data_IF_023213534157
#
_entry.id   IF_023213534157
#
_cell.length_a   1.000
_cell.length_b   1.000
_cell.length_c   1.000
_cell.angle_alpha   90.00
_cell.angle_beta   90.00
_cell.angle_gamma   90.00
#
_symmetry.space_group_name_H-M   'P 1'
#
loop_
_entity.id
_entity.type
_entity.pdbx_description
1 polymer ?
#
# COMPACT_ATOMS: atom_id res chain seq x y z
N UNK A 1 15.09 62.29 -19.19
CA UNK A 1 13.61 62.06 -18.60
C UNK A 1 12.83 61.24 -19.54
N UNK A 2 13.17 59.94 -19.45
CA UNK A 2 11.91 58.99 -19.13
C UNK A 2 11.29 58.67 -19.75
N UNK A 3 10.80 57.44 -19.73
CA UNK A 3 11.12 56.08 -19.57
C UNK A 3 10.68 54.91 -20.90
N UNK A 4 11.03 53.93 -21.06
CA UNK A 4 10.77 53.07 -21.96
C UNK A 4 9.96 51.85 -21.26
N UNK A 5 8.83 51.98 -21.87
CA UNK A 5 8.01 50.83 -21.31
C UNK A 5 7.84 49.59 -22.71
N UNK A 6 8.63 49.02 -22.45
CA UNK A 6 8.28 47.19 -23.43
C UNK A 6 7.63 46.19 -22.37
N UNK A 7 6.31 46.35 -23.08
CA UNK A 7 5.42 45.15 -22.20
C UNK A 7 5.63 43.51 -23.31
N UNK A 8 6.25 43.10 -21.94
CA UNK A 8 6.60 41.87 -22.27
C UNK A 8 5.45 40.98 -21.74
N UNK A 9 4.91 40.26 -22.82
CA UNK A 9 3.65 39.03 -21.90
C UNK A 9 4.09 38.07 -21.29
N UNK A 10 4.35 37.71 -19.57
CA UNK A 10 5.12 37.03 -19.09
C UNK A 10 3.61 35.89 -18.96
N UNK A 11 4.75 34.65 -20.12
CA UNK A 11 3.40 33.71 -20.61
C UNK A 11 3.68 32.50 -18.58
N UNK A 12 2.64 32.77 -18.18
CA UNK A 12 2.72 31.94 -16.85
C UNK A 12 2.37 30.62 -17.39
N UNK A 13 3.21 30.14 -17.85
CA UNK A 13 3.09 28.47 -18.16
C UNK A 13 2.96 27.52 -16.53
N UNK A 14 1.88 27.44 -16.14
CA UNK A 14 1.51 26.52 -15.24
C UNK A 14 1.55 24.95 -15.35
N UNK A 15 2.93 24.85 -15.29
CA UNK A 15 3.58 23.75 -15.52
C UNK A 15 2.71 22.92 -13.83
N UNK A 16 1.47 22.16 -13.97
CA UNK A 16 0.77 21.45 -13.27
C UNK A 16 1.21 20.15 -13.30
N UNK A 17 2.36 20.13 -12.27
CA UNK A 17 3.04 18.28 -11.79
C UNK A 17 1.81 17.75 -11.20
N UNK A 18 0.59 17.97 -11.63
CA UNK A 18 -0.26 16.89 -10.90
C UNK A 18 -0.50 15.22 -11.55
N UNK A 19 0.71 14.66 -11.63
CA UNK A 19 0.71 13.39 -11.97
C UNK A 19 -0.51 12.38 -11.21
N UNK A 20 -1.54 12.96 -11.46
CA UNK A 20 -3.16 12.00 -11.50
C UNK A 20 -2.66 10.79 -12.33
N UNK A 21 -1.62 9.79 -11.43
CA UNK A 21 -1.59 8.36 -11.83
C UNK A 21 -2.73 7.77 -11.59
N UNK A 22 -3.92 8.03 -12.46
CA UNK A 22 -5.00 6.92 -12.43
C UNK A 22 -4.20 5.64 -13.15
N UNK A 23 -4.83 4.45 -12.58
CA UNK A 23 -3.99 3.44 -12.94
C UNK A 23 -4.72 3.13 -14.46
N UNK A 24 -3.23 3.30 -15.27
CA UNK A 24 -3.64 3.16 -16.76
C UNK A 24 -3.64 2.09 -17.14
N UNK A 25 -3.62 0.79 -16.05
CA UNK A 25 -3.88 -0.76 -16.33
C UNK A 25 -2.62 -1.21 -16.79
N UNK A 26 -1.11 -0.68 -16.65
CA UNK A 26 0.19 -1.07 -17.05
C UNK A 26 0.53 -1.93 -16.01
N UNK A 27 0.85 -3.23 -16.41
CA UNK A 27 0.72 -4.26 -15.85
C UNK A 27 2.55 -3.92 -14.88
N UNK A 28 2.72 -4.75 -14.47
CA UNK A 28 4.11 -4.35 -13.30
C UNK A 28 5.07 -5.34 -13.51
N UNK A 29 5.95 -5.38 -14.27
CA UNK A 29 6.98 -5.97 -14.63
C UNK A 29 7.95 -6.91 -13.19
N UNK A 30 8.54 -7.66 -13.68
CA UNK A 30 9.83 -8.55 -12.77
C UNK A 30 10.38 -7.65 -12.47
N UNK A 31 11.20 -7.69 -10.97
CA UNK A 31 11.90 -6.83 -10.44
C UNK A 31 11.00 -5.56 -9.81
N UNK A 32 10.20 -4.80 -10.65
CA UNK A 32 9.67 -3.51 -10.02
C UNK A 32 9.48 -3.31 -8.54
N UNK A 33 10.18 -2.82 -7.76
CA UNK A 33 9.95 -2.62 -6.37
C UNK A 33 8.29 -2.23 -6.03
N UNK A 34 8.27 -2.97 -5.04
CA UNK A 34 6.81 -2.56 -4.49
C UNK A 34 6.98 -1.57 -3.99
N UNK A 35 5.33 -0.62 -3.92
CA UNK A 35 5.42 1.04 -3.92
C UNK A 35 6.08 1.06 -2.34
N UNK A 36 6.42 2.12 -2.06
CA UNK A 36 7.07 2.37 -0.84
C UNK A 36 8.13 1.66 -0.24
N UNK A 37 9.00 0.80 -1.03
CA UNK A 37 9.84 -0.12 -0.80
C UNK A 37 11.12 0.58 -0.94
N UNK A 38 12.45 0.37 -0.41
CA UNK A 38 13.51 0.29 -0.45
C UNK A 38 14.29 -0.06 -1.66
N UNK A 39 13.54 -0.98 -2.52
CA UNK A 39 14.12 -1.75 -3.55
C UNK A 39 14.11 -3.08 -3.26
N UNK A 40 14.47 -3.40 -2.02
CA UNK A 40 14.27 -4.48 -1.66
C UNK A 40 13.44 -5.55 -1.71
N UNK A 41 12.05 -4.72 -1.37
CA UNK A 41 11.25 -5.82 -1.75
C UNK A 41 10.43 -5.63 -3.63
N UNK A 42 10.17 -6.68 -4.13
CA UNK A 42 10.18 -6.49 -5.37
C UNK A 42 8.91 -6.75 -5.88
N UNK A 43 8.01 -6.73 -6.78
CA UNK A 43 6.84 -7.65 -7.70
C UNK A 43 7.75 -8.76 -9.14
N UNK A 44 6.89 -9.94 -8.63
CA UNK A 44 6.97 -10.43 -10.08
C UNK A 44 6.10 -10.25 -10.88
N UNK A 45 6.08 -10.10 -12.22
CA UNK A 45 5.15 -9.72 -13.47
C UNK A 45 3.90 -11.01 -13.33
N UNK A 46 3.30 -10.94 -12.87
CA UNK A 46 1.80 -11.76 -12.63
C UNK A 46 0.64 -11.12 -13.08
N UNK A 47 0.81 -10.53 -14.65
CA UNK A 47 -0.24 -9.73 -15.02
C UNK A 47 -0.60 -8.70 -14.50
N UNK A 48 -0.69 -8.10 -13.50
CA UNK A 48 -1.38 -7.67 -12.91
C UNK A 48 -0.99 -5.94 -12.74
N UNK A 49 -1.66 -5.34 -12.50
CA UNK A 49 -1.42 -3.74 -12.20
C UNK A 49 -1.10 -3.24 -11.25
N UNK A 50 -0.91 -1.89 -10.92
CA UNK A 50 -0.98 -1.58 -9.26
C UNK A 50 -2.09 -1.47 -8.49
N UNK A 51 -3.33 -1.30 -9.41
CA UNK A 51 -4.42 -0.80 -8.77
C UNK A 51 -4.83 -2.19 -8.26
N UNK A 52 -4.67 -3.58 -9.32
CA UNK A 52 -5.28 -4.61 -9.45
C UNK A 52 -4.54 -5.47 -8.13
N UNK A 53 -3.49 -5.19 -7.75
CA UNK A 53 -2.17 -6.08 -6.54
C UNK A 53 -2.96 -4.94 -5.56
N UNK A 54 -3.34 -4.02 -5.70
CA UNK A 54 -3.81 -3.10 -4.16
C UNK A 54 -5.13 -3.59 -3.99
N UNK A 55 -6.37 -3.77 -4.92
CA UNK A 55 -7.40 -4.24 -4.82
C UNK A 55 -7.87 -5.34 -4.48
N UNK A 56 -6.55 -6.35 -4.60
CA UNK A 56 -6.56 -7.87 -4.19
C UNK A 56 -5.80 -8.05 -2.56
N UNK A 57 -5.25 -6.76 -2.12
CA UNK A 57 -4.88 -6.50 -0.79
C UNK A 57 -6.06 -5.87 0.01
N UNK A 58 -6.34 -5.16 -0.30
CA UNK A 58 -7.38 -4.68 0.53
C UNK A 58 -8.72 -4.31 0.11
N UNK A 59 -9.07 -4.83 -1.04
CA UNK A 59 -10.87 -5.09 -1.18
C UNK A 59 -11.08 -6.15 -0.13
N UNK A 60 -11.75 -5.56 0.78
CA UNK A 60 -12.01 -6.36 1.91
C UNK A 60 -13.56 -6.87 1.19
N UNK A 61 -14.10 -8.30 2.06
CA UNK A 61 -15.39 -9.06 1.74
C UNK A 61 -16.37 -8.75 2.95
N UNK A 62 -16.04 -7.26 4.29
CA UNK A 62 -17.20 -6.91 5.08
C UNK A 62 -16.66 -7.76 6.31
N UNK A 63 -15.76 -8.49 6.80
CA UNK A 63 -15.13 -8.59 7.45
C UNK A 63 -14.57 -7.54 8.71
N UNK A 64 -15.30 -7.93 9.67
CA UNK A 64 -15.26 -6.89 10.72
C UNK A 64 -14.64 -7.61 12.48
N UNK A 65 -13.40 -7.02 12.34
CA UNK A 65 -12.30 -7.67 13.33
C UNK A 65 -12.57 -6.79 14.61
N UNK A 66 -11.48 -5.82 14.77
CA UNK A 66 -11.11 -4.62 15.18
C UNK A 66 -11.55 -2.88 14.76
N UNK A 67 -11.76 -2.34 15.43
CA UNK A 67 -11.96 -0.90 14.98
C UNK A 67 -10.54 -0.37 14.47
N UNK A 68 -11.04 0.95 13.22
CA UNK A 68 -10.01 0.90 11.95
C UNK A 68 -8.34 1.90 13.37
N UNK A 69 -9.21 2.70 13.69
CA UNK A 69 -8.01 3.75 14.72
C UNK A 69 -7.16 2.82 15.74
N UNK A 70 -8.30 1.80 16.31
CA UNK A 70 -7.25 1.17 17.22
C UNK A 70 -6.09 0.12 16.89
N UNK A 71 -6.70 -0.39 15.73
CA UNK A 71 -5.54 -1.25 15.19
C UNK A 71 -4.38 -0.02 14.67
N UNK A 72 -4.32 0.70 14.13
CA UNK A 72 -3.59 1.85 14.06
C UNK A 72 -2.73 2.16 15.53
N UNK A 73 -2.80 2.23 16.11
CA UNK A 73 -2.18 2.43 17.72
C UNK A 73 -2.28 1.42 19.04
N UNK A 74 -2.46 0.03 18.24
CA UNK A 74 -2.29 -0.54 19.26
C UNK A 74 -0.90 -1.46 19.54
N UNK A 75 -0.59 -1.41 20.58
CA UNK A 75 0.55 -1.74 21.33
C UNK A 75 0.50 -3.60 21.18
N UNK A 76 1.89 -4.13 21.39
CA UNK A 76 1.99 -5.01 21.47
C UNK A 76 1.81 -5.56 23.25
N UNK A 77 1.26 -6.77 23.71
CA UNK A 77 1.06 -6.95 25.03
C UNK A 77 2.22 -6.47 25.85
N UNK A 78 3.58 -6.94 26.30
CA UNK A 78 4.35 -6.52 26.71
C UNK A 78 5.57 -5.79 26.17
N UNK A 79 4.97 -4.49 25.00
CA UNK A 79 5.92 -3.66 24.30
C UNK A 79 5.07 -2.38 23.59
N UNK A 80 5.72 -1.60 23.91
CA UNK A 80 5.20 -0.13 23.47
C UNK A 80 5.49 -0.53 21.50
N UNK A 81 5.76 -1.16 21.36
CA UNK A 81 5.67 -1.18 19.66
C UNK A 81 4.75 -1.57 19.36
N UNK A 82 4.42 -1.20 18.14
CA UNK A 82 2.57 -1.54 17.54
C UNK A 82 2.18 -2.52 17.24
N UNK A 83 1.51 -3.30 17.13
CA UNK A 83 0.80 -4.67 16.92
C UNK A 83 1.31 -4.75 15.01
N UNK A 84 0.86 -3.59 14.34
CA UNK A 84 0.89 -3.64 13.17
C UNK A 84 2.70 -3.39 12.65
N UNK A 85 3.27 -3.35 13.90
CA UNK A 85 4.87 -3.34 13.27
C UNK A 85 5.72 -4.52 12.28
N UNK A 86 6.02 -4.28 11.45
CA UNK A 86 6.41 -4.99 10.28
C UNK A 86 7.32 -6.60 10.89
N UNK A 87 8.02 -6.08 11.95
CA UNK A 87 8.64 -7.37 12.82
C UNK A 87 7.26 -8.34 13.35
N UNK A 88 6.55 -7.83 13.57
CA UNK A 88 5.71 -8.43 14.53
C UNK A 88 4.47 -9.37 13.22
N UNK A 89 4.47 -8.69 12.56
CA UNK A 89 3.70 -8.58 10.84
C UNK A 89 4.15 -10.37 10.57
N UNK A 90 5.43 -10.22 10.05
CA UNK A 90 5.94 -11.66 9.59
C UNK A 90 6.33 -12.54 11.07
N UNK A 91 6.48 -12.38 12.26
CA UNK A 91 6.44 -13.20 12.93
C UNK A 91 4.61 -13.89 13.07
N UNK A 92 4.14 -13.21 12.88
CA UNK A 92 2.28 -13.47 12.59
C UNK A 92 2.19 -14.04 11.29
N UNK A 93 3.08 -14.20 10.29
CA UNK A 93 3.19 -14.80 8.72
C UNK A 93 2.26 -14.11 8.15
N UNK A 94 2.14 -12.91 8.44
CA UNK A 94 1.56 -12.24 7.57
C UNK A 94 2.37 -11.09 6.40
N UNK A 95 2.04 -10.31 5.44
CA UNK A 95 3.32 -9.49 4.71
C UNK A 95 3.10 -8.14 5.08
N UNK A 96 4.02 -7.77 5.59
CA UNK A 96 3.93 -6.45 5.58
C UNK A 96 4.19 -5.60 4.28
N UNK A 97 3.79 -4.59 4.15
CA UNK A 97 3.63 -3.40 3.03
C UNK A 97 3.99 -2.17 3.22
N UNK A 98 5.26 -1.53 2.98
CA UNK A 98 5.25 -0.08 3.14
C UNK A 98 4.51 0.87 3.22
N UNK A 99 4.81 1.75 3.76
CA UNK A 99 3.77 3.15 3.46
C UNK A 99 3.97 3.56 2.00
N UNK A 100 2.79 3.90 1.21
CA UNK A 100 2.61 4.52 0.01
C UNK A 100 1.99 5.30 -0.23
N UNK A 101 1.38 6.07 -1.18
CA UNK A 101 0.48 6.62 -2.13
C UNK A 101 -0.85 5.87 -1.75
N UNK A 102 -0.61 4.30 -2.16
CA UNK A 102 -1.44 3.52 -2.55
C UNK A 102 -1.71 2.65 -0.90
N UNK A 103 -0.66 2.60 -0.01
CA UNK A 103 -0.96 2.12 1.32
C UNK A 103 -0.68 3.31 2.58
N UNK A 104 -1.20 4.54 2.45
CA UNK A 104 -0.57 5.39 3.60
C UNK A 104 -0.75 4.76 4.51
N UNK A 105 -1.38 4.12 5.84
CA UNK A 105 -1.05 3.49 7.18
C UNK A 105 -0.26 2.57 6.94
N UNK A 106 0.53 2.09 6.07
CA UNK A 106 1.27 0.66 5.86
C UNK A 106 0.53 -0.44 6.59
N UNK A 107 -0.51 -0.80 5.81
CA UNK A 107 -1.37 -1.97 6.33
C UNK A 107 -0.91 -3.00 5.98
N UNK A 108 -0.53 -4.30 6.45
CA UNK A 108 0.11 -5.45 5.88
C UNK A 108 -0.87 -5.79 4.75
N UNK A 109 -0.31 -6.71 3.80
CA UNK A 109 -1.00 -7.59 2.62
C UNK A 109 -1.98 -7.96 3.04
N UNK A 110 -3.55 -8.18 2.69
CA UNK A 110 -4.79 -8.44 3.71
C UNK A 110 -5.38 -7.75 4.55
N UNK A 111 -4.91 -6.45 4.79
CA UNK A 111 -5.58 -6.34 6.26
C UNK A 111 -6.49 -4.83 5.40
N UNK A 112 -7.68 -4.74 5.01
CA UNK A 112 -8.52 -3.90 4.61
C UNK A 112 -9.06 -3.47 5.16
N UNK A 113 -9.55 -1.97 5.07
CA UNK A 113 -10.56 -0.92 5.85
C UNK A 113 -11.34 -1.56 5.56
N UNK A 114 -12.44 -1.63 6.46
CA UNK A 114 -14.03 -2.10 5.94
C UNK A 114 -14.76 -0.82 6.64
N UNK A 115 -16.08 -1.03 6.36
CA UNK A 115 -16.95 -0.16 6.79
C UNK A 115 -17.86 -1.24 7.06
N UNK A 116 -18.44 -0.58 8.20
CA UNK A 116 -19.45 -1.56 9.04
C UNK A 116 -21.37 -1.15 7.42
N UNK A 117 -21.92 -2.29 7.92
CA UNK A 117 -23.55 -1.99 7.47
C UNK A 117 -24.05 -1.13 7.99
N UNK A 118 -24.42 -0.79 8.94
CA UNK A 118 -24.75 0.06 9.68
C UNK A 118 -24.15 1.50 9.87
N UNK A 119 -22.98 1.89 9.00
CA UNK A 119 -22.54 3.04 8.66
C UNK A 119 -21.59 3.49 10.09
N UNK A 120 -21.92 2.73 10.69
CA UNK A 120 -20.72 3.57 12.05
C UNK A 120 -19.68 3.46 12.48
N UNK A 121 -18.56 2.97 11.58
CA UNK A 121 -17.08 2.80 12.17
C UNK A 121 -16.39 1.78 11.43
N UNK A 122 -15.00 2.57 10.84
CA UNK A 122 -14.10 1.90 9.72
C UNK A 122 -13.50 1.14 10.95
N UNK A 123 -13.49 -0.57 10.24
CA UNK A 123 -12.60 -1.73 10.83
C UNK A 123 -11.96 -2.56 9.75
N UNK A 124 -10.65 -2.60 10.47
CA UNK A 124 -10.12 -3.63 9.93
C UNK A 124 -10.93 -5.16 9.60
N UNK A 125 -10.60 -5.42 8.76
CA UNK A 125 -11.31 -7.05 8.10
C UNK A 125 -9.79 -7.35 7.56
N UNK A 126 -10.04 -8.78 6.96
CA UNK A 126 -9.36 -9.96 6.04
C UNK A 126 -9.78 -9.85 4.44
N UNK A 127 -9.01 -9.46 3.86
CA UNK A 127 -9.09 -9.61 2.29
C UNK A 127 -8.55 -11.37 1.68
N UNK A 128 -8.82 -11.56 0.81
CA UNK A 128 -7.62 -12.92 0.18
C UNK A 128 -6.53 -12.51 0.55
N UNK A 129 -6.30 -11.10 -0.15
CA UNK A 129 -4.15 -11.29 0.16
C UNK A 129 -4.10 -11.31 1.41
N UNK A 130 -4.32 -11.65 2.61
CA UNK A 130 -4.38 -11.75 4.21
C UNK A 130 -4.07 -13.12 4.40
N UNK A 131 -4.34 -13.84 3.55
CA UNK A 131 -4.22 -15.99 3.23
C UNK A 131 -3.27 -15.72 1.81
N UNK A 132 -3.24 -15.20 0.67
CA UNK A 132 -3.11 -15.49 -0.52
C UNK A 132 -1.80 -14.82 -1.01
N UNK A 133 -1.50 -13.96 0.14
CA UNK A 133 -0.32 -12.89 -0.36
C UNK A 133 1.00 -14.00 0.18
N UNK A 134 2.15 -13.66 -0.14
CA UNK A 134 3.46 -14.12 0.00
C UNK A 134 4.61 -13.68 -0.03
N UNK A 135 5.71 -14.03 0.61
CA UNK A 135 6.97 -12.69 0.22
C UNK A 135 8.28 -14.26 1.04
N UNK A 136 8.87 -14.35 -0.22
CA UNK A 136 10.36 -15.26 -0.72
C UNK A 136 11.33 -14.40 -0.74
N UNK A 137 12.09 -14.44 0.39
CA UNK A 137 13.05 -13.77 0.52
C UNK A 137 14.18 -14.42 0.20
N UNK A 138 15.50 -14.29 -0.97
CA UNK A 138 16.34 -14.71 -1.72
C UNK A 138 17.50 -13.77 -1.74
N UNK A 139 18.92 -14.27 -1.60
CA UNK A 139 19.80 -13.04 -1.47
C UNK A 139 19.94 -12.07 -1.28
N UNK A 140 19.12 -11.46 -0.36
CA UNK A 140 19.04 -9.90 -0.26
C UNK A 140 17.94 -9.14 -0.49
N UNK A 141 16.86 -9.84 -1.83
CA UNK A 141 15.93 -9.17 -2.21
C UNK A 141 14.86 -10.43 -1.91
N UNK A 142 13.65 -10.01 -1.58
CA UNK A 142 12.17 -10.38 -1.28
C UNK A 142 11.24 -9.89 -2.63
N UNK A 143 10.46 -11.27 -3.06
CA UNK A 143 9.55 -11.08 -3.79
C UNK A 143 8.14 -11.54 -3.09
N UNK A 144 7.19 -10.25 -3.75
CA UNK A 144 5.84 -10.66 -3.48
C UNK A 144 4.96 -11.20 -4.22
N UNK A 145 4.33 -12.62 -4.19
CA UNK A 145 3.60 -13.39 -4.61
C UNK A 145 1.96 -13.38 -4.00
N UNK A 146 1.62 -13.16 -5.04
CA UNK A 146 -0.21 -13.26 -5.53
C UNK A 146 -0.46 -13.91 -5.30
N UNK A 147 -2.09 -14.58 -4.78
CA UNK A 147 -1.92 -16.12 -5.21
C UNK A 147 -1.66 -17.34 -4.47
N UNK A 148 -0.65 -17.06 -3.76
CA UNK A 148 -0.18 -18.11 -2.93
C UNK A 148 -0.59 -18.16 -1.76
N UNK A 149 -0.57 -19.72 -1.23
CA UNK A 149 -0.28 -19.66 0.37
C UNK A 149 0.44 -18.49 1.37
N UNK A 150 -0.09 -18.00 2.22
CA UNK A 150 0.62 -17.16 3.22
C UNK A 150 1.78 -18.02 4.04
N UNK A 151 3.14 -17.51 4.38
CA UNK A 151 3.77 -18.71 5.06
C UNK A 151 3.76 -18.35 6.17
N UNK A 152 2.93 -19.77 7.09
CA UNK A 152 2.55 -19.95 8.35
C UNK A 152 4.37 -20.11 9.11
#
# INVERSE_FOLDING_TARGET
>A
MNLRTILVPLALCLASCVGDSKDDGTIIEDGTPVAGSDGKLVNLNQGWSQATQFGYWYGGDGSLIVPYDWFLILEQADSTELFRADANIERLRYTPIPRSKWNPDGMPAGFAKNTDTIGKGEWVGLSCGACHSTKISYNGTSMIINGAATMG
#
